data_IF_217538463847
#
_entry.id   IF_217538463847
#
_cell.length_a   1.000
_cell.length_b   1.000
_cell.length_c   1.000
_cell.angle_alpha   90.00
_cell.angle_beta   90.00
_cell.angle_gamma   90.00
#
_symmetry.space_group_name_H-M   'P 1'
#
loop_
_entity.id
_entity.type
_entity.pdbx_description
1 polymer ?
#
# COMPACT_ATOMS: atom_id res chain seq x y z
N UNK A 1 -5.01 -1.32 -15.18
CA UNK A 1 -5.52 -1.47 -13.72
C UNK A 1 -4.71 -0.59 -13.14
N UNK A 2 -5.12 0.17 -11.58
CA UNK A 2 -3.91 0.65 -11.03
C UNK A 2 -3.62 -1.24 -10.18
N UNK A 3 -2.31 -0.68 -9.49
CA UNK A 3 -1.53 -1.87 -8.83
C UNK A 3 -2.94 -2.20 -7.53
N UNK A 4 -3.29 -1.17 -6.99
CA UNK A 4 -4.44 -1.64 -5.75
C UNK A 4 -5.26 -2.19 -6.48
N UNK A 5 -6.15 -2.44 -8.05
CA UNK A 5 -6.63 -3.24 -8.66
C UNK A 5 -5.92 -4.65 -8.92
N UNK A 6 -4.95 -4.13 -9.48
CA UNK A 6 -4.22 -5.55 -8.95
C UNK A 6 -4.18 -6.85 -8.58
N UNK A 7 -3.69 -6.00 -7.39
CA UNK A 7 -3.11 -7.00 -5.75
C UNK A 7 -4.36 -6.86 -5.10
N UNK A 8 -5.13 -6.17 -4.46
CA UNK A 8 -6.63 -6.05 -4.22
C UNK A 8 -7.58 -6.66 -4.83
N UNK A 9 -8.02 -6.61 -5.63
CA UNK A 9 -9.25 -6.14 -6.77
C UNK A 9 -9.59 -4.99 -7.38
N UNK A 10 -10.75 -4.91 -8.56
CA UNK A 10 -11.10 -3.52 -8.79
C UNK A 10 -12.11 -3.29 -7.56
N UNK A 11 -12.96 -3.16 -7.13
CA UNK A 11 -13.77 -3.08 -5.88
C UNK A 11 -12.90 -2.29 -4.77
N UNK A 12 -11.75 -2.56 -4.22
CA UNK A 12 -11.01 -1.56 -3.77
C UNK A 12 -10.04 -0.35 -4.44
N UNK A 13 -9.98 -0.35 -5.69
CA UNK A 13 -9.81 0.75 -6.52
C UNK A 13 -11.26 1.66 -6.70
N UNK A 14 -11.96 1.00 -7.00
CA UNK A 14 -13.34 2.34 -6.83
C UNK A 14 -13.63 2.84 -5.48
N UNK A 15 -13.42 1.79 -4.10
CA UNK A 15 -13.94 2.26 -3.11
C UNK A 15 -12.48 3.63 -2.31
N UNK A 16 -11.04 3.21 -3.02
CA UNK A 16 -10.19 4.62 -2.97
C UNK A 16 -11.01 5.63 -3.99
N UNK A 17 -11.07 5.85 -5.42
CA UNK A 17 -11.88 6.89 -5.80
C UNK A 17 -13.05 7.27 -5.43
N UNK A 18 -13.69 6.34 -4.63
CA UNK A 18 -15.03 6.85 -3.62
C UNK A 18 -14.86 7.51 -2.83
N UNK A 19 -13.60 7.43 -2.08
CA UNK A 19 -13.35 7.59 -0.66
C UNK A 19 -12.33 9.20 -0.92
N UNK A 20 -12.93 9.99 0.13
CA UNK A 20 -11.57 11.43 0.20
C UNK A 20 -10.31 10.97 0.78
N UNK A 21 -9.24 11.79 0.60
CA UNK A 21 -7.96 11.38 1.31
C UNK A 21 -8.20 11.70 2.99
N UNK A 22 -8.30 10.76 3.74
CA UNK A 22 -8.47 10.49 5.04
C UNK A 22 -7.09 10.90 5.79
N UNK A 23 -6.96 11.18 6.81
CA UNK A 23 -5.88 11.73 7.82
C UNK A 23 -6.23 9.90 8.67
N UNK A 24 -5.14 9.27 8.22
CA UNK A 24 -4.37 8.20 8.97
C UNK A 24 -4.70 8.14 10.10
N UNK A 25 -3.64 8.93 10.85
CA UNK A 25 -3.46 9.07 12.60
C UNK A 25 -4.59 9.56 13.08
N UNK A 26 -5.27 10.24 12.46
CA UNK A 26 -6.05 10.95 12.93
C UNK A 26 -7.56 9.32 13.36
N UNK A 27 -7.49 9.48 11.97
CA UNK A 27 -8.35 8.01 12.13
C UNK A 27 -7.98 6.76 13.51
N UNK A 28 -6.80 6.34 13.32
CA UNK A 28 -5.70 5.20 13.68
C UNK A 28 -6.32 6.11 15.43
N UNK A 29 -5.77 7.16 16.19
CA UNK A 29 -6.70 7.82 17.23
C UNK A 29 -7.70 7.49 17.51
N UNK A 30 -8.89 8.52 17.00
CA UNK A 30 -10.29 7.93 17.26
C UNK A 30 -11.12 6.39 17.41
N UNK A 31 -10.57 5.57 16.43
CA UNK A 31 -10.72 4.10 16.71
C UNK A 31 -10.52 3.38 17.41
N UNK A 32 -9.33 3.83 18.00
CA UNK A 32 -7.83 3.06 18.98
C UNK A 32 -7.51 2.17 17.86
N UNK A 33 -6.95 2.27 16.70
CA UNK A 33 -6.83 0.91 15.65
C UNK A 33 -5.18 1.44 15.39
N UNK A 34 -4.61 0.67 14.78
CA UNK A 34 -3.11 0.62 14.82
C UNK A 34 -3.02 1.34 13.22
N UNK A 35 -2.06 2.51 13.23
CA UNK A 35 -2.19 3.16 11.95
C UNK A 35 -2.07 1.78 10.62
N UNK A 36 -1.51 1.11 10.68
CA UNK A 36 -1.30 0.13 9.44
C UNK A 36 -2.28 -0.58 9.38
N UNK A 37 -3.14 -0.78 10.21
CA UNK A 37 -4.48 -1.37 9.81
C UNK A 37 -5.84 -0.34 9.62
N UNK A 38 -5.64 0.89 9.58
CA UNK A 38 -6.55 1.57 9.21
C UNK A 38 -6.69 1.43 7.35
N UNK A 39 -7.73 1.16 6.88
CA UNK A 39 -8.49 1.13 5.88
C UNK A 39 -8.41 2.36 4.83
N UNK A 40 -8.64 2.57 3.19
CA UNK A 40 -8.83 3.46 2.75
C UNK A 40 -9.64 4.77 2.95
N UNK A 41 -11.20 3.80 3.52
CA UNK A 41 -11.83 4.78 4.16
C UNK A 41 -11.71 5.59 6.03
N UNK A 42 -10.84 4.73 6.22
CA UNK A 42 -10.64 4.92 7.68
C UNK A 42 -11.06 4.17 8.66
N UNK A 43 -11.68 2.86 8.27
CA UNK A 43 -12.02 2.31 8.79
C UNK A 43 -11.01 0.90 9.12
N UNK A 44 -11.11 0.12 10.10
CA UNK A 44 -10.56 -1.23 10.27
C UNK A 44 -10.23 -2.46 9.19
N UNK A 45 -9.02 -2.48 8.91
CA UNK A 45 -8.74 -3.29 7.58
C UNK A 45 -7.57 -4.27 7.85
N UNK A 46 -7.71 -5.06 7.57
CA UNK A 46 -6.18 -5.57 8.24
C UNK A 46 -4.96 -6.00 6.73
N UNK A 47 -5.39 -5.13 5.80
CA UNK A 47 -4.31 -4.95 4.76
C UNK A 47 -4.62 -3.48 4.18
N UNK A 48 -4.89 -2.80 5.22
CA UNK A 48 -5.08 -1.16 5.34
C UNK A 48 -3.81 -0.80 4.58
N UNK A 49 -2.79 -0.55 5.42
CA UNK A 49 -1.33 -0.48 5.32
C UNK A 49 -1.34 -0.89 3.21
N UNK A 50 -0.97 -1.78 3.56
CA UNK A 50 -0.83 -2.21 2.28
C UNK A 50 -1.74 -1.75 0.74
N UNK A 51 -2.81 -1.93 1.11
CA UNK A 51 -3.84 -0.99 -0.05
C UNK A 51 -3.69 0.29 0.09
N UNK A 52 -3.16 0.58 1.07
CA UNK A 52 -2.87 2.69 0.58
C UNK A 52 -1.16 2.51 0.22
N UNK A 53 -0.62 1.38 0.10
CA UNK A 53 0.75 1.38 -0.51
C UNK A 53 0.59 1.01 -1.65
N UNK A 54 -0.63 0.29 -2.55
CA UNK A 54 -0.60 0.35 -3.38
C UNK A 54 -1.35 1.09 -4.35
N UNK A 55 -2.31 2.00 -3.52
CA UNK A 55 -2.85 3.37 -4.08
C UNK A 55 -1.56 4.56 -4.50
N UNK A 56 -0.47 4.53 -3.41
CA UNK A 56 0.53 5.35 -3.57
C UNK A 56 1.31 5.54 -4.86
N UNK A 57 1.03 3.72 -5.14
CA UNK A 57 2.46 3.77 -6.17
C UNK A 57 1.62 3.83 -7.31
N UNK A 58 0.27 3.69 -7.45
CA UNK A 58 -0.94 4.08 -8.42
C UNK A 58 -0.84 5.54 -8.70
N UNK A 59 -0.68 6.40 -7.69
CA UNK A 59 -0.39 7.72 -7.67
C UNK A 59 1.01 8.76 -8.16
N UNK A 60 1.98 7.61 -7.87
CA UNK A 60 3.65 7.42 -8.07
C UNK A 60 3.82 6.99 -9.72
N UNK A 61 2.82 6.33 -10.15
CA UNK A 61 3.07 6.02 -11.44
C UNK A 61 3.76 4.55 -11.49
N UNK A 62 3.63 3.98 -10.78
CA UNK A 62 4.89 2.60 -10.68
C UNK A 62 4.04 1.81 -11.56
N UNK A 63 4.91 1.31 -12.42
CA UNK A 63 4.21 0.04 -13.02
C UNK A 63 3.36 -1.26 -12.78
N UNK A 64 2.17 -1.06 -12.70
CA UNK A 64 1.72 -2.37 -12.24
C UNK A 64 2.23 -3.47 -13.04
N UNK A 65 2.39 -3.58 -14.45
CA UNK A 65 2.81 -4.53 -15.42
C UNK A 65 3.92 -5.11 -14.89
N UNK A 66 4.38 -4.46 -13.65
CA UNK A 66 6.18 -5.26 -13.53
C UNK A 66 5.58 -5.99 -12.36
N UNK A 67 6.51 -7.01 -12.23
CA UNK A 67 6.28 -8.18 -10.91
C UNK A 67 6.61 -7.97 -9.81
N UNK A 68 6.16 -6.94 -9.18
CA UNK A 68 6.33 -6.31 -7.82
C UNK A 68 5.03 -6.52 -7.00
N UNK A 69 4.67 -6.86 -6.38
CA UNK A 69 4.00 -7.73 -4.98
C UNK A 69 3.56 -6.57 -3.57
N UNK A 70 2.45 -6.09 -3.16
CA UNK A 70 3.09 -5.46 -1.60
C UNK A 70 2.29 -5.89 -1.12
N UNK A 71 2.96 -6.56 0.29
CA UNK A 71 2.37 -7.30 1.48
C UNK A 71 2.38 -6.72 2.61
N UNK A 72 1.67 -6.53 3.96
CA UNK A 72 2.41 -6.22 4.66
C UNK A 72 2.18 -7.58 6.20
N UNK A 73 2.90 -6.82 6.82
CA UNK A 73 2.92 -7.78 8.41
C UNK A 73 3.00 -6.27 9.56
N UNK A 74 1.92 -6.58 9.95
CA UNK A 74 1.95 -5.07 10.84
C UNK A 74 1.92 -4.06 10.49
N UNK A 75 2.82 -3.28 10.64
CA UNK A 75 3.58 -2.05 10.82
C UNK A 75 5.00 -2.14 9.46
N UNK A 76 5.04 -3.11 8.93
CA UNK A 76 6.33 -3.56 8.20
C UNK A 76 5.53 -3.67 6.56
N UNK A 77 6.02 -2.80 6.13
CA UNK A 77 5.57 -2.87 4.30
C UNK A 77 6.69 -3.88 3.62
N UNK A 78 5.62 -4.82 3.24
CA UNK A 78 6.93 -6.32 2.52
C UNK A 78 6.62 -6.11 0.72
N UNK A 79 7.52 -5.66 0.15
CA UNK A 79 7.57 -5.91 -0.96
C UNK A 79 8.30 -7.04 -1.75
N UNK A 80 7.61 -7.86 -2.51
CA UNK A 80 8.15 -8.73 -3.05
C UNK A 80 7.92 -8.25 -4.88
N UNK A 81 9.37 -8.91 -5.17
CA UNK A 81 9.86 -8.41 -6.53
C UNK A 81 10.31 -9.60 -7.61
N UNK A 82 10.30 -9.16 -9.45
CA UNK A 82 11.00 -9.92 -9.64
C UNK A 82 12.15 -9.30 -10.08
N UNK A 83 12.90 -9.76 -11.08
CA UNK A 83 14.75 -8.98 -11.26
C UNK A 83 14.20 -7.94 -12.14
N UNK A 84 12.38 -7.73 -13.35
CA UNK A 84 12.49 -6.97 -14.00
C UNK A 84 11.32 -5.56 -13.21
N UNK A 85 11.48 -5.57 -11.99
CA UNK A 85 10.95 -5.11 -11.37
C UNK A 85 12.18 -4.50 -10.79
N UNK A 86 13.18 -4.46 -10.52
CA UNK A 86 14.33 -4.17 -9.58
C UNK A 86 14.48 -2.64 -9.79
N UNK A 87 14.25 -1.89 -10.79
CA UNK A 87 14.33 -0.65 -11.21
C UNK A 87 13.66 0.58 -10.55
N UNK A 88 12.20 -0.07 -10.43
CA UNK A 88 11.21 0.68 -9.74
C UNK A 88 11.27 0.37 -8.18
N UNK A 89 12.13 -0.64 -7.89
CA UNK A 89 12.29 -0.79 -6.59
C UNK A 89 12.82 -0.03 -5.35
N UNK A 90 13.26 0.94 -5.66
CA UNK A 90 14.07 1.76 -5.25
C UNK A 90 12.51 3.27 -4.93
N UNK A 91 12.49 3.68 -6.18
CA UNK A 91 10.99 4.14 -5.93
C UNK A 91 10.17 3.87 -4.76
N UNK A 92 9.54 2.44 -5.29
CA UNK A 92 8.80 2.05 -4.47
C UNK A 92 8.48 2.08 -3.26
N UNK A 93 9.99 1.74 -2.39
CA UNK A 93 10.51 1.77 -0.91
C UNK A 93 10.52 2.95 -0.56
N UNK A 94 10.44 4.11 -1.15
CA UNK A 94 10.25 5.57 -1.41
C UNK A 94 8.59 6.20 -1.05
N UNK A 95 8.06 5.18 -1.85
CA UNK A 95 6.23 5.96 -2.20
C UNK A 95 6.02 4.99 -0.67
N UNK A 96 6.58 4.03 -0.65
CA UNK A 96 5.70 3.08 0.71
C UNK A 96 6.02 3.35 2.01
N UNK A 97 7.28 4.32 2.33
CA UNK A 97 8.06 4.58 3.26
C UNK A 97 6.93 5.60 3.59
N UNK A 98 6.96 6.43 2.95
CA UNK A 98 5.61 7.80 3.01
C UNK A 98 4.63 7.55 3.04
N UNK A 99 4.20 6.37 3.52
CA UNK A 99 2.61 5.94 3.72
C UNK A 99 2.42 6.23 5.15
N UNK A 100 1.45 6.97 5.82
CA UNK A 100 1.07 6.82 7.12
C UNK A 100 0.67 5.38 7.56
N UNK A 101 1.71 5.09 8.65
CA UNK A 101 1.51 3.80 8.99
C UNK A 101 2.84 2.61 8.44
N UNK A 102 3.41 3.16 7.59
CA UNK A 102 4.59 2.04 7.36
C UNK A 102 5.60 2.48 8.50
N UNK A 103 6.36 1.53 9.16
CA UNK A 103 7.61 2.37 10.22
C UNK A 103 8.51 1.86 9.61
N UNK A 104 8.41 0.29 8.65
CA UNK A 104 9.75 -0.40 7.66
C UNK A 104 9.14 -0.73 6.43
N UNK A 105 9.93 -0.50 5.41
CA UNK A 105 9.56 -1.53 4.31
C UNK A 105 11.30 -2.24 3.93
N UNK A 106 10.91 -3.55 3.51
CA UNK A 106 11.64 -4.66 3.20
C UNK A 106 11.02 -4.85 2.19
N UNK A 107 12.25 -5.28 0.99
CA UNK A 107 11.73 -6.05 0.15
C UNK A 107 12.91 -7.09 -0.05
N UNK A 108 11.80 -8.53 -1.20
CA UNK A 108 12.26 -9.76 -1.27
C UNK A 108 12.18 -10.33 -2.60
N UNK A 109 13.08 -10.66 -3.65
CA UNK A 109 12.75 -11.53 -4.51
C UNK A 109 11.59 -12.63 -4.20
N UNK A 110 10.88 -12.66 -5.40
CA UNK A 110 9.97 -13.63 -5.49
C UNK A 110 10.76 -14.71 -6.58
N UNK A 111 11.18 -15.22 -5.47
CA UNK A 111 11.89 -16.73 -5.24
C UNK A 111 10.90 -17.87 -5.95
#
# INVERSE_FOLDING_TARGET
MGFLGKLFGKKEEEKAKATPKINVKQAATTASIDAAKVGLDGQFDESGLAKRVALAFDQAGISDSLGLWVAQTGSTVVLKYNPDAADVLEQAKKVAMGVDGATNVTAQPNS
#
